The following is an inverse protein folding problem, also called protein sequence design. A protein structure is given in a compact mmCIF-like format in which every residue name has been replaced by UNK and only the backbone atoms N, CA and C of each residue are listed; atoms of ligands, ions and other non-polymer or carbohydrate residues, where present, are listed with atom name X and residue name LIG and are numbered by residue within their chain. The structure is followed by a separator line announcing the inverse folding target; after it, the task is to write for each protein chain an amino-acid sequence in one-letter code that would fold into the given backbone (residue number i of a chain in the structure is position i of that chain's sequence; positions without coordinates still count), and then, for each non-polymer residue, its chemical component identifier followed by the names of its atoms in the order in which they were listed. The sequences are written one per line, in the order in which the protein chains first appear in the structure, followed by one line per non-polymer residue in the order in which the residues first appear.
data_IF_124032918842
#
_entry.id   IF_124032918842
#
_cell.length_a   1.000
_cell.length_b   1.000
_cell.length_c   1.000
_cell.angle_alpha   90.00
_cell.angle_beta   90.00
_cell.angle_gamma   90.00
#
_symmetry.space_group_name_H-M   'P 1'
#
loop_
_entity.id
_entity.type
_entity.pdbx_description
1 polymer ?
#
# COMPACT_ATOMS: atom_id res chain seq x y z
N UNK A 1 8.98 61.19 -41.89
CA UNK A 1 8.72 61.49 -40.50
C UNK A 1 9.78 61.60 -39.59
N UNK A 2 9.32 62.79 -38.90
CA UNK A 2 10.13 63.53 -38.38
C UNK A 2 10.68 63.47 -37.10
N UNK A 3 12.28 63.16 -37.03
CA UNK A 3 12.37 62.62 -35.52
C UNK A 3 11.75 63.38 -33.75
N UNK A 4 11.32 64.06 -33.84
CA UNK A 4 10.35 65.07 -32.95
C UNK A 4 9.08 64.15 -33.49
N UNK A 5 8.42 63.82 -33.86
CA UNK A 5 7.10 62.63 -33.93
C UNK A 5 7.09 61.40 -33.25
N UNK A 6 8.63 60.92 -33.25
CA UNK A 6 8.75 59.71 -32.70
C UNK A 6 9.29 59.71 -31.09
N UNK A 7 9.87 60.94 -30.88
CA UNK A 7 10.15 61.28 -29.51
C UNK A 7 8.90 61.57 -28.33
N UNK A 8 8.02 62.31 -28.88
CA UNK A 8 6.63 63.22 -28.70
C UNK A 8 5.89 61.53 -28.19
N UNK A 9 5.68 61.15 -29.43
CA UNK A 9 5.15 59.37 -29.09
C UNK A 9 5.97 58.80 -27.86
N UNK A 10 7.18 58.61 -27.78
CA UNK A 10 7.67 57.41 -27.38
C UNK A 10 7.40 58.08 -25.51
N UNK A 11 7.47 59.59 -25.79
CA UNK A 11 7.26 59.94 -23.76
C UNK A 11 5.88 60.37 -23.65
N UNK A 12 5.35 60.25 -24.28
CA UNK A 12 3.78 60.36 -24.38
C UNK A 12 3.55 58.83 -23.61
N UNK A 13 3.83 58.03 -24.24
CA UNK A 13 3.76 56.42 -23.80
C UNK A 13 4.33 56.02 -22.46
N UNK A 14 5.36 56.53 -22.53
CA UNK A 14 6.33 56.58 -21.48
C UNK A 14 5.32 57.37 -20.09
N UNK A 15 4.85 58.01 -20.16
CA UNK A 15 3.99 59.06 -19.38
C UNK A 15 2.67 58.07 -18.67
N UNK A 16 2.16 58.09 -19.87
CA UNK A 16 1.00 56.97 -19.74
C UNK A 16 1.48 55.83 -19.06
N UNK A 17 2.55 54.92 -19.65
CA UNK A 17 2.55 53.81 -18.34
C UNK A 17 3.04 54.28 -16.89
N UNK A 18 4.00 55.11 -16.65
CA UNK A 18 4.02 56.01 -15.42
C UNK A 18 2.92 55.97 -14.62
N UNK A 19 1.98 56.88 -14.82
CA UNK A 19 0.98 57.56 -14.19
C UNK A 19 0.29 55.89 -13.92
N UNK A 20 -0.01 54.91 -14.97
CA UNK A 20 -0.56 53.20 -14.50
C UNK A 20 0.50 52.97 -13.30
N UNK A 21 1.64 52.78 -12.77
CA UNK A 21 2.48 52.27 -12.47
C UNK A 21 2.67 52.87 -10.97
N UNK A 22 2.56 54.35 -10.74
CA UNK A 22 2.18 55.09 -9.59
C UNK A 22 0.94 54.81 -9.27
N UNK A 23 0.69 53.51 -8.23
CA UNK A 23 -0.58 52.83 -7.71
C UNK A 23 -1.23 54.47 -7.02
N UNK A 24 -2.50 53.98 -7.42
CA UNK A 24 -3.38 54.82 -6.61
C UNK A 24 -3.19 55.49 -5.27
N UNK A 25 -3.19 56.61 -4.86
CA UNK A 25 -3.77 57.23 -3.07
C UNK A 25 -4.18 56.03 -2.63
N UNK A 26 -4.18 56.07 -1.21
CA UNK A 26 -4.55 54.52 -0.49
C UNK A 26 -6.35 54.96 -0.15
N UNK A 27 -7.46 55.11 -0.86
CA UNK A 27 -8.80 55.34 -1.27
C UNK A 27 -9.08 54.10 -0.35
N UNK A 28 -9.66 54.22 0.62
CA UNK A 28 -10.64 53.53 1.49
C UNK A 28 -11.89 52.81 0.73
N UNK A 29 -11.73 51.97 -0.17
CA UNK A 29 -13.09 51.49 -0.89
C UNK A 29 -12.52 49.99 -1.03
N UNK A 30 -14.11 49.58 -0.88
CA UNK A 30 -14.12 47.80 -0.92
C UNK A 30 -13.57 47.35 -2.23
N UNK A 31 -12.64 46.49 -1.67
CA UNK A 31 -12.32 45.64 -3.05
C UNK A 31 -12.92 44.47 -3.75
N UNK A 32 -12.88 44.36 -5.31
CA UNK A 32 -13.40 43.05 -5.34
C UNK A 32 -13.03 41.46 -4.63
N UNK A 33 -13.80 40.96 -4.36
CA UNK A 33 -13.79 39.73 -4.00
C UNK A 33 -13.22 38.99 -4.96
N UNK A 34 -11.79 38.22 -3.98
CA UNK A 34 -11.41 37.31 -4.93
C UNK A 34 -11.51 35.92 -4.56
N UNK A 35 -11.93 35.48 -6.13
CA UNK A 35 -12.31 33.98 -5.96
C UNK A 35 -11.14 32.85 -6.08
N UNK A 36 -10.90 31.87 -5.43
CA UNK A 36 -9.35 31.06 -5.67
C UNK A 36 -10.29 29.65 -6.62
N UNK A 37 -9.71 29.76 -7.83
CA UNK A 37 -9.61 28.84 -8.61
C UNK A 37 -9.41 27.26 -7.94
N UNK A 38 -9.92 26.17 -7.91
CA UNK A 38 -9.09 25.07 -7.20
C UNK A 38 -8.82 24.81 -8.62
N UNK A 39 -7.86 23.62 -8.64
CA UNK A 39 -7.09 22.58 -9.87
C UNK A 39 -8.55 21.64 -9.97
N UNK A 40 -8.37 21.86 -11.51
CA UNK A 40 -9.40 20.22 -11.86
C UNK A 40 -9.16 18.91 -11.54
N UNK A 41 -10.21 18.20 -11.45
CA UNK A 41 -10.13 16.95 -11.11
C UNK A 41 -9.48 16.19 -12.71
N UNK A 42 -8.05 15.10 -11.95
CA UNK A 42 -7.85 14.18 -12.53
C UNK A 42 -8.50 13.43 -13.08
N UNK A 43 -8.48 13.51 -14.92
CA UNK A 43 -8.90 11.92 -15.34
C UNK A 43 -8.91 10.93 -15.42
N UNK A 44 -9.39 10.16 -14.61
CA UNK A 44 -9.48 8.32 -14.59
C UNK A 44 -9.42 7.87 -15.70
N UNK A 45 -8.91 6.76 -15.58
CA UNK A 45 -9.06 5.52 -16.39
C UNK A 45 -10.54 4.89 -16.12
N UNK A 46 -11.32 4.40 -17.18
CA UNK A 46 -12.56 3.56 -17.06
C UNK A 46 -11.98 2.41 -16.28
N UNK A 47 -13.05 2.20 -15.03
CA UNK A 47 -12.96 1.10 -14.33
C UNK A 47 -13.24 -0.06 -14.65
N UNK A 48 -13.71 -0.66 -15.53
CA UNK A 48 -13.68 -1.95 -16.31
C UNK A 48 -12.51 -2.25 -17.10
N UNK A 49 -11.06 -1.33 -17.23
CA UNK A 49 -10.14 -1.26 -17.66
C UNK A 49 -9.59 -2.18 -16.36
N UNK A 50 -9.33 -1.30 -15.02
CA UNK A 50 -8.91 -1.44 -13.39
C UNK A 50 -8.91 -2.80 -13.59
N UNK A 51 -10.25 -3.36 -13.92
CA UNK A 51 -10.98 -4.14 -13.13
C UNK A 51 -10.29 -5.44 -14.21
N UNK A 52 -10.13 -5.48 -15.19
CA UNK A 52 -9.30 -6.50 -16.40
C UNK A 52 -8.17 -6.61 -15.55
N UNK A 53 -6.87 -5.61 -15.67
CA UNK A 53 -5.91 -5.48 -14.98
C UNK A 53 -5.48 -6.18 -13.98
N UNK A 54 -6.75 -6.18 -12.72
CA UNK A 54 -7.03 -6.64 -11.73
C UNK A 54 -6.32 -7.92 -11.60
N UNK A 55 -7.76 -8.58 -12.92
CA UNK A 55 -7.62 -10.31 -12.72
C UNK A 55 -6.98 -11.35 -13.63
N UNK A 56 -6.17 -10.18 -14.65
CA UNK A 56 -4.61 -10.23 -15.02
C UNK A 56 -3.40 -11.21 -13.88
N UNK A 57 -3.38 -9.32 -12.92
CA UNK A 57 -2.71 -9.86 -11.87
C UNK A 57 -3.09 -10.81 -10.84
N UNK A 58 -4.37 -11.40 -10.83
CA UNK A 58 -4.46 -12.40 -10.07
C UNK A 58 -4.15 -13.60 -10.71
N UNK A 59 -3.96 -13.95 -12.42
CA UNK A 59 -3.87 -14.95 -12.93
C UNK A 59 -2.79 -15.99 -12.92
N UNK A 60 -1.47 -15.64 -12.30
CA UNK A 60 -0.41 -16.50 -11.64
C UNK A 60 -0.98 -17.18 -10.77
N UNK A 61 -1.53 -16.67 -9.17
CA UNK A 61 -2.23 -17.02 -8.64
C UNK A 61 -2.85 -18.84 -8.69
N UNK A 62 -3.52 -18.78 -9.74
CA UNK A 62 -4.41 -19.29 -10.29
C UNK A 62 -3.73 -20.69 -10.74
N UNK A 63 -2.71 -20.24 -12.09
CA UNK A 63 -1.79 -21.46 -12.41
C UNK A 63 -1.37 -21.70 -11.58
N UNK A 64 -0.88 -21.36 -10.12
CA UNK A 64 0.29 -21.79 -9.17
C UNK A 64 -0.61 -23.00 -8.42
N UNK A 65 -2.16 -22.68 -8.47
CA UNK A 65 -2.71 -23.72 -7.30
C UNK A 65 -2.94 -25.04 -8.69
N UNK A 66 -3.38 -24.46 -9.88
CA UNK A 66 -3.49 -25.33 -10.79
C UNK A 66 -2.67 -26.63 -11.18
N UNK A 67 -1.41 -25.74 -10.87
CA UNK A 67 -0.02 -26.73 -11.02
C UNK A 67 -0.18 -27.47 -9.52
N UNK A 68 0.13 -27.04 -8.82
CA UNK A 68 -0.34 -28.02 -7.43
C UNK A 68 -1.36 -29.14 -7.25
N UNK A 69 -2.27 -29.07 -7.73
CA UNK A 69 -3.40 -30.09 -7.70
C UNK A 69 -3.16 -31.18 -9.10
N UNK A 70 -1.84 -30.95 -10.15
CA UNK A 70 -1.96 -31.90 -11.06
C UNK A 70 -0.68 -32.36 -10.16
N UNK A 71 0.23 -31.59 -9.80
CA UNK A 71 1.34 -32.36 -8.88
C UNK A 71 0.77 -33.31 -8.05
N UNK A 72 -0.55 -33.65 -7.84
CA UNK A 72 -1.04 -34.14 -6.54
C UNK A 72 -1.14 -33.52 -5.20
N UNK A 73 -0.97 -32.48 -4.91
CA UNK A 73 -0.80 -31.53 -3.96
C UNK A 73 -2.31 -31.05 -3.53
N UNK A 74 -2.96 -32.32 -2.87
CA UNK A 74 -4.36 -31.61 -2.82
C UNK A 74 -4.75 -31.55 -1.25
N UNK A 75 -5.55 -30.46 -1.19
CA UNK A 75 -5.70 -29.46 0.01
C UNK A 75 -5.83 -30.29 1.03
N UNK A 76 -6.53 -31.31 1.00
CA UNK A 76 -6.91 -32.86 2.08
C UNK A 76 -5.80 -33.53 2.35
N UNK A 77 -4.98 -33.72 1.35
CA UNK A 77 -3.57 -34.32 2.03
C UNK A 77 -2.85 -33.36 2.86
N UNK A 78 -2.44 -32.45 1.96
CA UNK A 78 -1.64 -31.14 3.37
C UNK A 78 -1.92 -31.29 4.68
N UNK A 79 -3.38 -30.72 4.76
CA UNK A 79 -4.20 -31.19 6.33
C UNK A 79 -3.95 -32.16 6.69
N UNK A 80 -4.47 -33.25 5.96
CA UNK A 80 -3.55 -34.80 6.93
C UNK A 80 -2.46 -34.84 7.04
N UNK A 81 -1.22 -34.71 6.17
CA UNK A 81 -0.01 -34.39 6.92
C UNK A 81 0.02 -33.84 7.77
N UNK A 82 -0.28 -32.40 8.36
CA UNK A 82 -0.30 -31.64 9.15
C UNK A 82 -0.51 -32.01 10.17
N UNK A 83 -1.48 -32.55 10.28
CA UNK A 83 -2.18 -32.87 11.67
C UNK A 83 -1.74 -34.59 12.00
N UNK A 84 -1.06 -35.41 10.70
CA UNK A 84 -0.72 -36.79 11.24
C UNK A 84 0.26 -36.23 12.14
N UNK A 85 0.52 -37.43 13.73
CA UNK A 85 1.14 -37.63 14.42
C UNK A 85 1.06 -37.51 16.02
N UNK A 86 1.87 -36.75 16.82
CA UNK A 86 1.05 -36.50 18.03
C UNK A 86 0.47 -35.01 18.39
N UNK A 87 -0.31 -35.06 18.91
CA UNK A 87 -1.53 -34.06 19.60
C UNK A 87 -0.86 -33.07 19.51
N UNK A 88 0.45 -33.12 20.34
CA UNK A 88 1.15 -31.84 20.62
C UNK A 88 2.17 -31.46 19.86
N UNK A 89 2.74 -31.62 18.86
CA UNK A 89 3.20 -31.77 17.54
C UNK A 89 1.58 -30.56 16.55
N UNK A 90 0.76 -31.37 16.50
CA UNK A 90 -0.47 -30.57 15.87
C UNK A 90 -0.83 -29.03 16.58
N UNK A 91 -1.17 -29.34 18.13
CA UNK A 91 -1.12 -28.13 18.35
C UNK A 91 0.00 -26.71 18.09
N UNK A 92 1.66 -27.56 18.17
CA UNK A 92 2.76 -26.44 17.57
C UNK A 92 2.59 -26.21 16.45
N UNK A 93 2.21 -27.01 15.52
CA UNK A 93 1.68 -26.45 14.30
C UNK A 93 0.79 -25.48 13.72
N UNK A 94 -0.49 -25.82 14.46
CA UNK A 94 -1.54 -24.61 13.96
C UNK A 94 -1.07 -23.54 15.53
N UNK A 95 -0.33 -23.20 16.45
CA UNK A 95 -0.10 -22.31 16.88
C UNK A 95 0.90 -21.34 15.87
N UNK A 96 1.89 -22.06 15.73
CA UNK A 96 2.57 -21.12 14.23
C UNK A 96 1.74 -20.47 13.29
N UNK A 97 0.97 -21.41 12.73
CA UNK A 97 0.52 -21.11 11.36
C UNK A 97 -0.70 -20.13 11.63
N UNK A 98 -1.54 -20.35 12.88
CA UNK A 98 -2.30 -19.37 13.43
C UNK A 98 -1.68 -17.74 13.62
N UNK A 99 -0.55 -17.87 14.56
CA UNK A 99 -0.04 -16.43 14.59
C UNK A 99 0.63 -16.28 13.39
N UNK A 100 1.22 -16.68 12.40
CA UNK A 100 1.36 -16.08 11.32
C UNK A 100 0.40 -15.23 10.37
N UNK A 101 -1.32 -16.28 10.47
CA UNK A 101 -2.19 -15.40 9.54
C UNK A 101 -2.73 -14.42 10.39
N UNK A 102 -2.29 -14.53 11.80
CA UNK A 102 -2.71 -13.36 12.76
C UNK A 102 -1.59 -11.83 12.64
N UNK A 103 -0.32 -12.42 12.42
CA UNK A 103 0.67 -11.28 11.62
C UNK A 103 0.31 -10.54 10.11
N UNK A 104 -0.39 -11.54 9.36
CA UNK A 104 -0.78 -10.60 8.13
C UNK A 104 -2.17 -9.94 8.59
N UNK A 105 -2.94 -10.84 8.86
CA UNK A 105 -4.28 -9.67 9.45
C UNK A 105 -4.14 -8.33 9.67
N UNK A 106 -2.89 -8.65 10.77
CA UNK A 106 -2.42 -6.89 11.61
C UNK A 106 -2.64 -6.56 10.02
N UNK A 107 -1.48 -7.02 9.18
CA UNK A 107 -0.93 -5.81 8.64
C UNK A 107 -2.10 -5.11 6.84
N UNK A 108 -3.23 -6.19 7.38
CA UNK A 108 -4.48 -5.85 6.63
C UNK A 108 -5.07 -4.67 7.65
N UNK A 109 -5.34 -4.68 8.99
CA UNK A 109 -5.79 -3.97 8.95
C UNK A 109 -4.73 -2.45 9.74
N UNK A 110 -3.37 -2.56 9.77
CA UNK A 110 -2.68 -1.15 9.22
C UNK A 110 -2.99 -0.62 7.92
N UNK A 111 -3.18 -1.40 6.77
CA UNK A 111 -3.45 -0.77 5.13
C UNK A 111 -4.83 -0.38 5.42
N UNK A 112 -5.92 -0.63 6.20
CA UNK A 112 -7.43 -0.42 6.21
C UNK A 112 -7.64 0.84 7.68
N UNK A 113 -6.59 0.54 8.56
CA UNK A 113 -7.78 1.36 10.05
C UNK A 113 -6.73 1.70 11.19
N UNK A 114 -5.12 0.83 11.26
CA UNK A 114 -4.57 1.46 12.01
C UNK A 114 -3.51 1.85 11.54
N UNK A 115 -2.57 2.84 12.71
CA UNK A 115 -1.49 3.72 13.04
C UNK A 115 -0.38 2.72 12.79
N UNK A 116 0.82 3.37 12.54
CA UNK A 116 1.85 2.87 13.05
C UNK A 116 2.24 2.32 14.09
N UNK A 117 1.90 3.21 15.06
CA UNK A 117 2.67 2.75 15.81
C UNK A 117 1.81 1.79 17.23
N UNK A 118 0.32 1.89 16.63
CA UNK A 118 -0.39 0.64 17.58
C UNK A 118 -0.08 -0.58 16.62
N UNK A 119 0.44 -0.70 15.51
CA UNK A 119 0.67 -1.39 14.59
C UNK A 119 2.13 -2.74 15.24
N UNK A 120 3.03 -1.75 15.18
CA UNK A 120 3.77 -1.70 15.83
C UNK A 120 3.89 -2.45 17.22
N UNK A 121 3.09 -1.84 18.42
CA UNK A 121 2.98 -2.37 19.23
C UNK A 121 1.95 -3.90 19.62
N UNK A 122 1.19 -4.18 18.52
CA UNK A 122 0.76 -5.45 18.41
C UNK A 122 1.27 -6.76 17.80
N UNK A 123 2.35 -6.08 16.76
CA UNK A 123 3.22 -6.75 16.02
C UNK A 123 4.06 -6.98 17.40
N UNK A 124 4.60 -6.57 17.78
CA UNK A 124 5.49 -6.62 19.11
C UNK A 124 5.18 -7.90 19.77
N UNK A 125 3.75 -7.99 20.00
CA UNK A 125 3.16 -8.88 21.08
C UNK A 125 3.38 -10.37 20.25
N UNK A 126 2.80 -10.60 19.10
CA UNK A 126 2.29 -11.52 18.11
C UNK A 126 3.86 -11.79 17.64
N UNK A 127 4.88 -11.23 17.78
CA UNK A 127 6.06 -11.71 17.04
C UNK A 127 6.91 -12.13 18.11
N UNK A 128 6.75 -11.68 19.62
CA UNK A 128 7.14 -13.21 20.90
C UNK A 128 6.32 -14.09 20.68
N UNK A 129 4.55 -14.08 20.36
CA UNK A 129 4.01 -15.22 20.06
C UNK A 129 4.13 -16.52 19.18
N UNK A 130 4.82 -15.86 18.15
CA UNK A 130 5.24 -16.15 16.46
C UNK A 130 6.51 -16.67 16.59
N UNK A 131 7.55 -15.93 17.59
CA UNK A 131 8.69 -17.10 17.63
C UNK A 131 8.59 -18.09 18.61
N UNK A 132 8.27 -18.35 19.61
CA UNK A 132 7.96 -19.21 20.42
C UNK A 132 7.30 -20.67 19.96
N UNK A 133 6.11 -19.89 19.46
CA UNK A 133 5.72 -20.73 18.33
C UNK A 133 6.16 -22.09 17.25
N UNK A 134 6.98 -20.67 16.32
CA UNK A 134 7.80 -21.44 15.91
C UNK A 134 8.65 -22.28 15.61
N UNK A 135 9.67 -21.87 17.04
CA UNK A 135 10.71 -22.77 17.52
C UNK A 135 10.52 -24.01 17.85
N UNK A 136 9.14 -24.15 18.53
CA UNK A 136 8.45 -25.50 18.45
C UNK A 136 7.85 -26.33 17.73
N UNK A 137 7.03 -26.05 16.62
CA UNK A 137 6.75 -25.98 15.51
C UNK A 137 7.62 -26.78 14.88
N UNK A 138 8.66 -25.36 14.53
CA UNK A 138 10.22 -26.31 13.45
C UNK A 138 10.72 -27.52 14.27
N UNK A 139 10.87 -27.21 15.85
CA UNK A 139 11.36 -28.43 16.13
C UNK A 139 11.44 -29.42 16.09
N UNK A 140 9.73 -29.67 16.62
CA UNK A 140 8.97 -30.63 16.39
C UNK A 140 8.99 -31.49 14.70
N UNK A 141 8.77 -31.09 13.68
CA UNK A 141 9.73 -30.94 12.06
C UNK A 141 10.99 -31.93 12.33
N UNK A 142 11.99 -31.31 13.00
CA UNK A 142 13.28 -31.78 12.65
C UNK A 142 13.31 -33.47 13.90
N UNK A 143 12.21 -33.65 14.80
CA UNK A 143 13.08 -34.49 15.63
C UNK A 143 11.72 -35.53 14.69
N UNK A 144 11.41 -35.30 14.12
CA UNK A 144 9.95 -36.20 12.62
C UNK A 144 10.94 -36.40 11.75
N UNK A 145 12.26 -35.93 11.19
CA UNK A 145 12.92 -36.29 10.46
C UNK A 145 14.03 -37.52 10.92
N UNK A 146 14.35 -36.91 12.20
CA UNK A 146 15.40 -37.59 12.48
C UNK A 146 15.10 -38.80 12.97
N UNK A 147 13.87 -39.00 12.85
CA UNK A 147 12.93 -40.12 13.74
C UNK A 147 12.70 -41.15 12.68
N UNK A 148 12.46 -40.30 11.57
CA UNK A 148 12.68 -41.31 10.58
C UNK A 148 13.68 -41.92 9.58
N UNK A 149 14.49 -40.96 10.25
CA UNK A 149 16.17 -41.91 9.95
C UNK A 149 16.08 -42.72 10.41
N UNK A 150 16.42 -42.44 11.58
CA UNK A 150 16.58 -43.54 12.56
C UNK A 150 15.77 -45.36 12.30
N UNK A 151 14.67 -44.95 11.55
CA UNK A 151 13.48 -46.31 11.43
C UNK A 151 13.93 -46.37 10.20
N UNK A 152 14.72 -45.82 9.18
CA UNK A 152 15.49 -46.61 7.72
C UNK A 152 16.34 -47.67 7.68
#
# INVERSE_FOLDING_TARGET
MSRQFITSLLLATAFTALVSAAGEEDVFELQPEIHHVFRDAEKMPPASFSKLFTLVTLSPWLMLIAGWLQLGFTPAKVISELVSGSTARTVSIVAFLTSLVSVEYLFYLYWTQLNLFQTLTYLCGLAVITFFAGQRALSSIQTRRIANELKK
#
